data_IF_799927686360
#
_entry.id   IF_799927686360
#
_cell.length_a   1.000
_cell.length_b   1.000
_cell.length_c   1.000
_cell.angle_alpha   90.00
_cell.angle_beta   90.00
_cell.angle_gamma   90.00
#
_symmetry.space_group_name_H-M   'P 1'
#
loop_
_entity.id
_entity.type
_entity.pdbx_description
1 polymer ?
#
# COMPACT_ATOMS: atom_id res chain seq x y z
N UNK A 1 9.43 -23.71 -5.00
CA UNK A 1 8.10 -23.65 -4.53
C UNK A 1 8.24 -22.15 -3.06
N UNK A 2 9.59 -22.71 -2.32
CA UNK A 2 9.93 -21.80 -1.45
C UNK A 2 10.26 -20.13 -2.11
N UNK A 3 11.11 -20.37 -3.31
CA UNK A 3 11.68 -19.19 -3.62
C UNK A 3 10.62 -18.17 -4.16
N UNK A 4 9.20 -18.57 -4.78
CA UNK A 4 7.71 -17.90 -4.78
C UNK A 4 7.86 -17.24 -3.71
N UNK A 5 7.73 -17.34 -2.31
CA UNK A 5 7.05 -17.16 -1.47
C UNK A 5 8.03 -16.09 -0.93
N UNK A 6 9.55 -16.28 -0.45
CA UNK A 6 10.74 -15.32 -0.48
C UNK A 6 11.25 -14.08 -1.63
N UNK A 7 10.13 -14.46 -2.48
CA UNK A 7 10.21 -12.78 -3.42
C UNK A 7 9.14 -12.23 -3.07
N UNK A 8 7.65 -12.84 -2.87
CA UNK A 8 6.93 -12.34 -2.49
C UNK A 8 6.73 -11.91 -1.45
N UNK A 9 7.39 -12.38 -0.28
CA UNK A 9 7.15 -11.33 1.03
C UNK A 9 8.50 -10.30 1.17
N UNK A 10 10.02 -10.57 0.44
CA UNK A 10 10.99 -9.44 0.46
C UNK A 10 10.04 -8.19 -1.02
N UNK A 11 8.93 -8.43 -1.77
CA UNK A 11 8.78 -7.80 -2.31
C UNK A 11 7.43 -6.88 -1.76
N UNK A 12 6.70 -7.79 -0.94
CA UNK A 12 5.58 -7.04 0.37
C UNK A 12 6.44 -6.01 1.15
N UNK A 13 7.67 -6.36 2.11
CA UNK A 13 8.50 -5.80 2.27
C UNK A 13 9.36 -4.57 2.43
N UNK A 14 9.72 -4.61 0.91
CA UNK A 14 10.31 -3.54 0.73
C UNK A 14 10.36 -2.99 -1.16
N UNK A 15 9.40 -2.36 -0.67
CA UNK A 15 8.59 -1.98 -2.49
C UNK A 15 8.79 -0.65 -3.53
N UNK A 16 9.47 -0.22 -2.73
CA UNK A 16 10.16 1.11 -3.29
C UNK A 16 11.18 1.49 -2.81
N UNK A 17 12.35 1.35 -3.18
CA UNK A 17 13.50 2.17 -3.02
C UNK A 17 14.31 3.50 -3.61
N UNK A 18 13.95 3.14 -4.44
CA UNK A 18 14.64 3.75 -6.08
C UNK A 18 13.70 4.75 -7.06
N UNK A 19 13.98 5.82 -7.06
CA UNK A 19 13.36 7.08 -8.04
C UNK A 19 12.96 6.18 -9.24
N UNK A 20 13.71 5.35 -9.74
CA UNK A 20 13.23 4.53 -11.32
C UNK A 20 12.61 3.59 -11.07
N UNK A 21 12.21 2.83 -9.75
CA UNK A 21 11.28 1.99 -9.22
C UNK A 21 9.68 2.69 -9.22
N UNK A 22 9.83 4.03 -8.46
CA UNK A 22 8.86 4.51 -8.37
C UNK A 22 8.38 5.35 -9.53
N UNK A 23 9.00 5.32 -10.39
CA UNK A 23 8.52 6.08 -11.81
C UNK A 23 8.13 4.85 -13.02
N UNK A 24 8.70 3.55 -12.41
CA UNK A 24 8.25 1.96 -13.24
C UNK A 24 6.69 2.06 -12.70
N UNK A 25 6.49 1.90 -11.44
CA UNK A 25 4.80 1.56 -11.20
C UNK A 25 4.02 2.64 -11.37
N UNK A 26 4.60 4.08 -11.25
CA UNK A 26 3.47 4.79 -11.41
C UNK A 26 2.87 5.06 -12.79
N UNK A 27 3.30 4.13 -13.82
CA UNK A 27 3.01 4.23 -15.72
C UNK A 27 4.24 4.98 -16.30
N UNK A 28 5.79 4.35 -15.38
CA UNK A 28 6.47 5.00 -16.09
C UNK A 28 7.11 6.29 -16.64
N UNK A 29 6.74 7.47 -15.92
CA UNK A 29 6.50 8.62 -15.86
C UNK A 29 6.94 9.14 -15.04
N UNK A 30 7.96 10.30 -14.53
CA UNK A 30 8.00 11.30 -13.43
C UNK A 30 6.49 11.81 -13.21
N UNK A 31 6.25 12.25 -13.90
CA UNK A 31 4.23 13.75 -14.34
C UNK A 31 3.04 12.27 -13.74
N UNK A 32 3.76 10.96 -13.65
CA UNK A 32 2.35 9.98 -13.48
C UNK A 32 2.74 9.83 -11.52
N UNK A 33 3.64 9.79 -11.26
CA UNK A 33 4.15 9.70 -10.06
C UNK A 33 3.63 10.90 -9.22
N UNK A 34 4.28 12.04 -9.89
CA UNK A 34 3.41 13.27 -9.81
C UNK A 34 1.87 13.51 -9.55
N UNK A 35 1.51 13.28 -10.08
CA UNK A 35 -0.55 13.32 -10.41
C UNK A 35 -0.27 12.11 -9.20
N UNK A 36 0.07 11.38 -8.66
CA UNK A 36 -0.71 10.29 -7.79
C UNK A 36 -0.33 10.77 -6.38
N UNK A 37 0.78 11.70 -6.29
CA UNK A 37 1.27 12.44 -4.98
C UNK A 37 0.73 13.50 -4.73
N UNK A 38 0.04 14.25 -5.36
CA UNK A 38 -0.13 15.68 -5.76
C UNK A 38 0.84 16.56 -5.85
N UNK A 39 2.06 16.55 -6.37
CA UNK A 39 3.25 17.24 -6.39
C UNK A 39 3.56 17.01 -7.83
N UNK A 40 4.69 18.47 -8.08
CA UNK A 40 5.03 18.65 -9.00
C UNK A 40 5.80 17.82 -9.45
N UNK A 41 5.97 17.21 -11.33
CA UNK A 41 6.93 16.66 -11.58
C UNK A 41 8.48 17.24 -11.32
N UNK A 42 8.93 18.19 -11.02
CA UNK A 42 9.81 19.06 -10.71
C UNK A 42 10.53 18.78 -9.17
N UNK A 43 9.58 18.23 -8.51
CA UNK A 43 9.69 17.97 -7.42
C UNK A 43 10.20 16.58 -7.15
N UNK A 44 9.29 15.16 -7.75
CA UNK A 44 9.77 14.17 -8.65
C UNK A 44 11.37 13.94 -8.99
N UNK A 45 11.65 15.25 -9.86
CA UNK A 45 12.94 15.15 -10.44
C UNK A 45 14.22 15.69 -9.65
N UNK A 46 13.88 16.37 -8.21
CA UNK A 46 14.85 16.65 -7.33
C UNK A 46 15.12 15.35 -6.15
N UNK A 47 14.46 14.44 -6.60
CA UNK A 47 14.25 13.06 -5.37
C UNK A 47 15.76 12.91 -5.86
N UNK A 48 16.38 12.44 -4.42
CA UNK A 48 17.64 11.32 -4.50
C UNK A 48 17.10 9.43 -5.00
N UNK A 49 18.40 9.57 -5.68
CA UNK A 49 18.08 8.06 -6.49
C UNK A 49 17.64 7.05 -5.51
N UNK A 50 17.98 6.92 -4.16
CA UNK A 50 17.63 6.34 -3.23
C UNK A 50 16.90 6.96 -2.67
N UNK A 51 15.60 6.84 -2.48
CA UNK A 51 14.08 7.22 -1.85
C UNK A 51 14.51 7.62 -0.20
N UNK A 52 13.92 8.50 0.29
CA UNK A 52 14.14 8.85 1.65
C UNK A 52 12.72 7.37 2.22
N UNK A 53 13.01 6.96 3.54
CA UNK A 53 11.64 6.39 3.88
C UNK A 53 9.91 7.00 3.73
N UNK A 54 10.09 7.74 4.05
CA UNK A 54 9.29 8.90 4.29
C UNK A 54 8.18 9.03 3.07
N UNK A 55 9.32 9.24 1.97
CA UNK A 55 8.59 9.22 0.56
C UNK A 55 8.25 7.63 -0.05
N UNK A 56 9.18 6.82 0.22
CA UNK A 56 8.92 5.12 0.08
C UNK A 56 7.09 4.83 0.58
N UNK A 57 7.43 5.30 1.66
CA UNK A 57 5.97 5.23 2.49
C UNK A 57 4.60 5.69 2.06
N UNK A 58 5.05 7.11 1.46
CA UNK A 58 3.66 8.22 0.40
C UNK A 58 3.58 7.24 -0.82
N UNK A 59 4.31 6.92 -1.42
CA UNK A 59 4.28 6.06 -2.58
C UNK A 59 4.13 4.63 -2.60
N UNK A 60 4.48 3.77 -1.56
CA UNK A 60 3.79 2.72 -1.10
C UNK A 60 1.81 3.06 -0.99
N UNK A 61 1.79 3.94 -0.04
CA UNK A 61 0.34 4.25 0.20
C UNK A 61 -0.09 4.89 -1.20
N UNK A 62 0.02 5.67 -1.98
CA UNK A 62 -0.77 6.14 -3.13
C UNK A 62 -0.58 4.78 -4.06
N UNK A 63 0.21 3.84 -3.88
CA UNK A 63 -0.56 2.50 -5.30
C UNK A 63 -1.06 1.89 -4.83
N UNK A 64 -1.41 1.73 -3.52
CA UNK A 64 -2.42 0.82 -2.90
C UNK A 64 -3.40 1.56 -2.99
N UNK A 65 -3.84 3.02 -2.96
CA UNK A 65 -5.21 3.17 -3.32
C UNK A 65 -5.47 3.57 -4.97
N UNK A 66 -4.32 3.31 -5.63
CA UNK A 66 -4.71 3.66 -6.94
C UNK A 66 -4.68 2.05 -7.86
N UNK A 67 -4.49 1.30 -6.75
CA UNK A 67 -4.56 0.22 -6.91
C UNK A 67 -3.10 -0.73 -8.02
N UNK A 68 -2.38 0.22 -8.17
CA UNK A 68 -1.23 -0.34 -8.65
C UNK A 68 -0.38 -1.26 -8.35
N UNK A 69 -0.89 -1.49 -6.91
CA UNK A 69 0.02 -2.89 -6.78
C UNK A 69 -0.62 -4.33 -6.94
N UNK A 70 -0.04 -4.98 -7.69
CA UNK A 70 -0.81 -6.58 -7.70
C UNK A 70 -1.51 -6.91 -6.65
N UNK A 71 -2.76 -7.47 -7.14
CA UNK A 71 -3.98 -8.23 -6.05
C UNK A 71 -2.91 -9.24 -5.44
N UNK A 72 -2.43 -9.11 -4.03
CA UNK A 72 -1.63 -9.89 -3.63
C UNK A 72 -0.93 -8.97 -2.30
N UNK A 73 -0.90 -7.97 -1.93
CA UNK A 73 -0.08 -7.28 -1.12
C UNK A 73 -1.54 -7.18 -0.06
N UNK A 74 -0.80 -8.45 1.13
CA UNK A 74 -1.75 -8.14 2.29
C UNK A 74 -2.34 -6.61 2.40
N UNK A 75 -3.63 -6.43 2.46
CA UNK A 75 -4.06 -5.27 3.21
C UNK A 75 -3.57 -5.62 4.75
N UNK A 76 -2.92 -4.95 5.25
CA UNK A 76 -2.19 -5.22 6.96
C UNK A 76 -3.74 -4.92 8.04
N UNK A 77 -4.62 -3.91 7.17
CA UNK A 77 -5.45 -3.54 7.85
C UNK A 77 -6.94 -4.84 8.35
N UNK A 78 -6.74 -5.32 7.86
CA UNK A 78 -7.39 -7.13 8.12
C UNK A 78 -7.31 -7.45 9.31
N UNK A 79 -6.03 -7.18 10.18
CA UNK A 79 -5.58 -8.32 10.81
C UNK A 79 -5.94 -7.95 12.23
N UNK A 80 -6.25 -6.68 12.55
CA UNK A 80 -6.62 -6.48 13.94
C UNK A 80 -7.59 -5.17 14.25
N UNK A 81 -8.61 -5.47 13.45
CA UNK A 81 -10.07 -4.88 13.80
C UNK A 81 -11.11 -5.42 13.95
N UNK A 82 -11.15 -7.04 14.38
CA UNK A 82 -12.04 -8.01 14.60
C UNK A 82 -12.56 -8.15 15.82
N UNK A 83 -12.42 -7.52 16.77
CA UNK A 83 -12.65 -7.62 18.12
C UNK A 83 -13.09 -6.90 18.48
N UNK A 84 -14.53 -6.73 18.32
CA UNK A 84 -15.66 -5.29 19.14
C UNK A 84 -17.05 -5.83 18.59
N UNK A 85 -17.68 -6.91 19.18
CA UNK A 85 -19.42 -6.65 19.39
C UNK A 85 -20.01 -6.98 17.89
N UNK A 86 -20.73 -8.02 17.48
CA UNK A 86 -21.51 -8.68 18.44
C UNK A 86 -22.75 -8.27 19.04
N UNK A 87 -23.45 -7.73 18.57
CA UNK A 87 -24.82 -7.49 19.29
C UNK A 87 -25.57 -8.43 18.68
N UNK A 88 -25.55 -9.40 19.89
CA UNK A 88 -26.38 -11.03 19.78
C UNK A 88 -28.04 -10.66 19.22
N UNK A 89 -29.10 -11.63 19.53
CA UNK A 89 -30.09 -11.24 18.89
C UNK A 89 -31.33 -11.03 20.18
N UNK A 90 -32.14 -10.07 20.40
CA UNK A 90 -33.05 -9.20 21.08
C UNK A 90 -33.76 -10.78 22.33
N UNK A 91 -33.52 -10.04 23.55
CA UNK A 91 -34.10 -11.40 24.45
C UNK A 91 -35.37 -11.34 24.76
N UNK A 92 -35.90 -11.69 24.30
CA UNK A 92 -37.52 -12.41 24.33
C UNK A 92 -37.54 -13.34 25.30
N UNK A 93 -37.86 -12.81 26.46
CA UNK A 93 -38.25 -13.61 27.88
C UNK A 93 -39.13 -13.11 28.18
N UNK A 94 -40.24 -14.33 28.25
CA UNK A 94 -41.48 -14.15 28.85
C UNK A 94 -42.90 -13.83 28.67
N UNK A 95 -44.04 -14.47 28.57
CA UNK A 95 -44.32 -14.92 29.31
C UNK A 95 -45.88 -15.42 28.90
N UNK A 96 -46.50 -16.36 29.46
CA UNK A 96 -48.01 -16.90 29.06
C UNK A 96 -48.62 -16.97 28.07
#
# INVERSE_FOLDING_TARGET
MTEMVKTALLFIMSTIRTKQEAIRIFGGTMKAVGDALGISRQAVYQWPEELPQDTSDRLVGAAIRLKLLPPGLPDSRRRHNGAASSQAPKPERESA
#
